data_IF_056580818057
#
_entry.id   IF_056580818057
#
_cell.length_a   1.000
_cell.length_b   1.000
_cell.length_c   1.000
_cell.angle_alpha   90.00
_cell.angle_beta   90.00
_cell.angle_gamma   90.00
#
_symmetry.space_group_name_H-M   'P 1'
#
loop_
_entity.id
_entity.type
_entity.pdbx_description
1 polymer ?
#
# COMPACT_ATOMS: atom_id res chain seq x y z
N UNK A 1 -35.93 -10.02 -2.23
CA UNK A 1 -35.00 -10.42 -3.11
C UNK A 1 -33.71 -10.24 -2.03
N UNK A 2 -32.81 -11.31 -2.35
CA UNK A 2 -31.54 -10.58 -1.55
C UNK A 2 -30.80 -9.49 -2.47
N UNK A 3 -30.10 -8.75 -1.16
CA UNK A 3 -29.57 -7.92 -1.60
C UNK A 3 -28.41 -7.99 -2.29
N UNK A 4 -28.12 -7.39 -3.48
CA UNK A 4 -27.11 -6.80 -4.43
C UNK A 4 -25.67 -6.35 -3.99
N UNK A 5 -24.46 -6.92 -2.97
CA UNK A 5 -23.60 -6.37 -3.07
C UNK A 5 -22.51 -6.77 -3.85
N UNK A 6 -21.81 -5.35 -4.14
CA UNK A 6 -20.52 -5.27 -4.82
C UNK A 6 -19.23 -5.21 -4.44
N UNK A 7 -18.42 -6.22 -4.12
CA UNK A 7 -16.85 -5.72 -3.56
C UNK A 7 -16.30 -5.45 -4.99
N UNK A 8 -15.54 -4.17 -5.00
CA UNK A 8 -14.56 -3.75 -6.01
C UNK A 8 -12.87 -3.82 -5.40
N UNK A 9 -12.25 -4.74 -5.97
CA UNK A 9 -10.64 -5.00 -5.90
C UNK A 9 -10.59 -6.05 -5.13
N UNK A 10 -9.36 -6.51 -5.70
CA UNK A 10 -9.14 -7.84 -4.40
C UNK A 10 -7.26 -7.43 -3.69
N UNK A 11 -7.29 -6.52 -3.47
CA UNK A 11 -6.24 -6.24 -2.38
C UNK A 11 -6.67 -6.75 -0.53
N UNK A 12 -6.39 -6.44 0.42
CA UNK A 12 -6.52 -6.88 1.46
C UNK A 12 -7.65 -6.37 1.87
N UNK A 13 -8.10 -5.12 1.62
CA UNK A 13 -9.48 -4.51 2.23
C UNK A 13 -10.58 -5.80 1.37
N UNK A 14 -10.46 -5.96 0.21
CA UNK A 14 -11.46 -6.58 -0.76
C UNK A 14 -11.23 -7.99 -0.08
N UNK A 15 -10.44 -8.57 0.03
CA UNK A 15 -10.38 -10.27 0.22
C UNK A 15 -10.83 -10.19 1.70
N UNK A 16 -10.51 -9.41 2.81
CA UNK A 16 -11.46 -8.86 4.12
C UNK A 16 -12.58 -8.91 3.95
N UNK A 17 -12.99 -8.12 3.04
CA UNK A 17 -14.41 -7.63 2.99
C UNK A 17 -15.85 -8.47 2.54
N UNK A 18 -15.08 -9.47 1.46
CA UNK A 18 -16.07 -10.43 0.59
C UNK A 18 -16.09 -11.60 1.60
N UNK A 19 -15.11 -11.87 2.40
CA UNK A 19 -15.16 -13.32 3.54
C UNK A 19 -15.65 -12.99 4.04
N UNK A 20 -15.48 -11.63 4.82
CA UNK A 20 -16.75 -11.16 6.20
C UNK A 20 -18.06 -11.26 5.94
N UNK A 21 -18.55 -10.88 4.67
CA UNK A 21 -20.12 -10.52 4.33
C UNK A 21 -20.21 -12.00 3.38
N UNK A 22 -19.63 -13.01 3.11
CA UNK A 22 -20.08 -14.04 3.43
C UNK A 22 -20.27 -14.96 4.38
N UNK A 23 -19.87 -14.56 5.84
CA UNK A 23 -20.02 -15.23 6.29
C UNK A 23 -21.30 -14.21 7.66
N UNK A 24 -21.28 -13.57 7.19
CA UNK A 24 -22.25 -12.43 8.13
C UNK A 24 -23.71 -12.98 7.57
N UNK A 25 -24.12 -12.85 6.10
CA UNK A 25 -25.28 -12.89 5.59
C UNK A 25 -25.61 -14.69 4.96
N UNK A 26 -26.63 -14.65 4.88
CA UNK A 26 -27.53 -16.62 4.30
C UNK A 26 -27.80 -15.69 2.93
N UNK A 27 -27.84 -16.79 2.02
CA UNK A 27 -28.30 -16.48 0.64
C UNK A 27 -29.45 -16.29 0.00
N UNK A 28 -29.88 -16.12 1.56
CA UNK A 28 -31.55 -15.80 0.70
C UNK A 28 -31.28 -13.88 1.43
N UNK A 29 -30.11 -13.47 2.04
CA UNK A 29 -29.90 -12.00 2.30
C UNK A 29 -29.56 -11.07 1.46
N UNK A 30 -28.69 -11.93 0.69
CA UNK A 30 -27.28 -11.27 -0.02
C UNK A 30 -26.64 -11.96 -0.91
N UNK A 31 -26.89 -11.30 -2.33
CA UNK A 31 -26.69 -12.04 -3.74
C UNK A 31 -24.94 -10.99 -3.13
N UNK A 32 -23.52 -11.82 -3.54
CA UNK A 32 -21.94 -11.38 -3.31
C UNK A 32 -21.33 -11.10 -4.84
N UNK A 33 -21.42 -10.38 -5.29
CA UNK A 33 -20.29 -10.13 -6.29
C UNK A 33 -19.00 -9.69 -6.22
N UNK A 34 -17.78 -9.89 -6.43
CA UNK A 34 -16.38 -9.79 -6.51
C UNK A 34 -15.67 -9.35 -7.36
N UNK A 35 -15.42 -8.42 -7.94
CA UNK A 35 -14.58 -7.79 -9.47
C UNK A 35 -13.79 -7.30 -8.72
N UNK A 36 -12.74 -7.78 -9.98
CA UNK A 36 -11.13 -7.66 -9.60
C UNK A 36 -10.43 -7.48 -10.85
N UNK A 37 -9.63 -6.49 -11.75
CA UNK A 37 -8.44 -6.84 -12.71
C UNK A 37 -7.84 -7.95 -12.27
N UNK A 38 -7.46 -8.10 -11.28
CA UNK A 38 -6.23 -9.54 -11.11
C UNK A 38 -6.92 -10.50 -10.75
N UNK A 39 -6.56 -11.89 -11.17
CA UNK A 39 -7.05 -12.89 -10.59
C UNK A 39 -6.02 -13.92 -9.56
N UNK A 40 -5.38 -12.73 -8.87
CA UNK A 40 -4.68 -13.14 -7.46
C UNK A 40 -5.12 -12.12 -6.73
N UNK A 41 -4.59 -12.38 -5.21
CA UNK A 41 -4.27 -10.77 -4.13
C UNK A 41 -2.94 -10.82 -4.12
N UNK A 42 -2.32 -9.61 -4.53
CA UNK A 42 -0.71 -9.24 -4.11
C UNK A 42 -0.39 -8.92 -2.57
N UNK A 43 0.45 -9.43 -1.98
CA UNK A 43 1.12 -9.30 -0.83
C UNK A 43 1.81 -8.00 -1.10
N UNK A 44 1.18 -6.89 -1.30
CA UNK A 44 2.08 -5.52 -1.58
C UNK A 44 2.67 -4.98 -0.84
N UNK A 45 3.05 -5.16 0.53
CA UNK A 45 3.85 -5.38 1.62
C UNK A 45 5.34 -6.07 1.04
N UNK A 46 5.35 -7.12 -0.15
CA UNK A 46 6.50 -7.36 0.02
C UNK A 46 6.53 -7.19 -1.30
N UNK A 47 6.37 -6.84 -1.82
CA UNK A 47 6.49 -6.59 -3.40
C UNK A 47 8.07 -5.70 -3.88
N UNK A 48 8.41 -5.32 -2.62
CA UNK A 48 9.84 -4.52 -2.72
C UNK A 48 10.93 -5.68 -3.11
N UNK A 49 10.75 -6.92 -1.70
CA UNK A 49 11.45 -7.92 -2.22
C UNK A 49 11.77 -8.61 -3.49
N UNK A 50 10.86 -8.38 -4.32
CA UNK A 50 11.28 -8.45 -5.61
C UNK A 50 12.15 -8.01 -6.57
N UNK A 51 12.58 -6.87 -6.02
CA UNK A 51 13.84 -6.32 -6.98
C UNK A 51 15.01 -6.85 -6.21
N UNK A 52 15.38 -7.93 -5.65
CA UNK A 52 16.30 -8.83 -5.40
C UNK A 52 16.26 -10.52 -5.65
N UNK A 53 14.83 -10.47 -5.34
CA UNK A 53 14.57 -11.85 -5.25
C UNK A 53 13.14 -11.99 -6.20
N UNK A 54 13.61 -12.11 -7.60
CA UNK A 54 12.27 -12.30 -8.22
C UNK A 54 11.44 -13.41 -8.03
N UNK A 55 11.82 -14.49 -7.91
CA UNK A 55 11.44 -15.81 -7.39
C UNK A 55 10.39 -15.91 -6.39
N UNK A 56 10.25 -14.58 -5.48
CA UNK A 56 9.40 -14.77 -4.29
C UNK A 56 8.07 -14.31 -4.97
N UNK A 57 8.06 -14.31 -6.34
CA UNK A 57 6.87 -13.80 -6.77
C UNK A 57 5.65 -14.84 -6.60
N UNK A 58 5.64 -15.53 -6.43
CA UNK A 58 4.69 -17.23 -6.16
C UNK A 58 4.16 -17.05 -4.64
N UNK A 59 5.35 -16.82 -3.78
CA UNK A 59 5.02 -16.45 -2.30
C UNK A 59 3.93 -14.83 -1.94
N UNK A 60 4.32 -13.81 -2.98
CA UNK A 60 4.28 -12.40 -3.07
C UNK A 60 2.55 -12.63 -3.19
N UNK A 61 2.05 -13.48 -4.56
CA UNK A 61 0.77 -13.72 -5.20
C UNK A 61 0.05 -14.69 -4.46
N UNK A 62 -1.38 -14.81 -4.36
CA UNK A 62 -2.44 -15.89 -3.86
C UNK A 62 -3.46 -15.58 -4.66
N UNK A 63 -3.24 -16.57 -4.99
CA UNK A 63 -5.04 -17.31 -6.56
C UNK A 63 -6.25 -16.85 -5.89
N UNK A 64 -7.19 -16.22 -6.47
CA UNK A 64 -8.05 -15.65 -6.01
C UNK A 64 -9.25 -16.92 -5.75
N UNK A 65 -9.04 -18.12 -6.41
CA UNK A 65 -9.47 -19.42 -6.13
C UNK A 65 -9.30 -20.01 -4.94
N UNK A 66 -8.26 -19.48 -4.04
CA UNK A 66 -7.48 -20.12 -2.36
C UNK A 66 -8.49 -18.85 -1.45
N UNK A 67 -9.02 -18.00 -1.86
CA UNK A 67 -9.64 -16.61 -0.52
C UNK A 67 -10.91 -16.64 -1.45
N UNK A 68 -11.69 -16.96 -2.52
CA UNK A 68 -12.89 -16.75 -2.78
C UNK A 68 -13.54 -17.47 -1.57
N UNK A 69 -14.95 -16.79 -0.78
CA UNK A 69 -15.25 -17.60 -0.17
C UNK A 69 -16.80 -18.27 -1.55
N UNK A 70 -17.29 -19.78 -1.01
CA UNK A 70 -18.18 -20.53 -1.99
C UNK A 70 -19.20 -19.82 -2.28
N UNK A 71 -19.81 -18.93 -1.64
CA UNK A 71 -20.82 -17.93 -2.21
C UNK A 71 -20.76 -16.38 -2.99
N UNK A 72 -19.28 -16.21 -3.02
CA UNK A 72 -19.43 -15.00 -3.66
C UNK A 72 -19.28 -15.25 -5.21
N UNK A 73 -19.98 -14.65 -5.81
CA UNK A 73 -19.40 -14.58 -7.71
C UNK A 73 -18.03 -13.52 -8.38
N UNK A 74 -17.19 -14.07 -8.56
CA UNK A 74 -16.10 -13.87 -8.92
C UNK A 74 -16.33 -13.24 -10.25
N UNK A 75 -16.18 -11.95 -10.39
CA UNK A 75 -15.35 -11.04 -11.88
C UNK A 75 -14.27 -11.05 -12.32
N UNK A 76 -13.60 -11.27 -12.85
CA UNK A 76 -12.30 -10.81 -13.16
C UNK A 76 -11.88 -9.66 -14.90
N UNK A 77 -12.46 -8.99 -14.29
CA UNK A 77 -12.52 -6.94 -14.85
C UNK A 77 -12.15 -5.99 -14.13
N UNK A 78 -11.57 -4.88 -14.84
CA UNK A 78 -11.06 -3.88 -14.70
C UNK A 78 -12.45 -2.92 -14.36
N UNK A 79 -12.33 -2.67 -13.51
CA UNK A 79 -13.37 -0.43 -13.15
C UNK A 79 -13.38 -0.11 -13.35
N UNK A 80 -14.33 0.51 -14.10
CA UNK A 80 -13.62 2.21 -15.05
C UNK A 80 -14.46 3.41 -14.43
N UNK A 81 -15.62 3.11 -13.56
CA UNK A 81 -16.75 4.18 -13.30
C UNK A 81 -17.31 3.08 -12.30
N UNK A 82 -18.03 4.34 -11.31
CA UNK A 82 -19.79 3.28 -10.20
C UNK A 82 -20.19 5.18 -11.04
N UNK A 83 -21.34 4.61 -11.43
CA UNK A 83 -22.44 5.18 -11.89
C UNK A 83 -23.29 4.90 -9.96
N UNK A 84 -23.30 6.21 -9.23
CA UNK A 84 -23.92 6.41 -7.99
C UNK A 84 -25.84 6.82 -8.34
N UNK A 85 -26.13 6.91 -9.47
CA UNK A 85 -27.08 7.27 -9.42
C UNK A 85 -28.10 6.22 -10.29
N UNK A 86 -27.52 5.80 -10.88
CA UNK A 86 -28.22 4.68 -11.55
C UNK A 86 -28.21 3.14 -10.87
N UNK A 87 -27.03 3.24 -10.17
CA UNK A 87 -26.25 1.89 -9.24
C UNK A 87 -25.76 0.77 -10.08
N UNK A 88 -24.91 1.36 -11.00
CA UNK A 88 -23.90 0.49 -11.86
C UNK A 88 -22.88 0.61 -11.80
N UNK A 89 -21.64 -0.47 -11.56
CA UNK A 89 -20.34 -0.29 -12.05
C UNK A 89 -20.52 -0.86 -13.40
N UNK A 90 -19.68 0.47 -13.49
CA UNK A 90 -18.55 0.32 -15.24
C UNK A 90 -17.74 -0.07 -15.40
N UNK A 91 -17.57 -1.55 -16.50
CA UNK A 91 -16.28 -2.23 -16.31
C UNK A 91 -15.60 -1.63 -17.92
N UNK A 92 -14.73 -2.10 -17.94
CA UNK A 92 -13.48 -1.26 -18.59
C UNK A 92 -13.86 -1.84 -20.56
N UNK A 93 -14.68 -2.93 -20.32
CA UNK A 93 -15.38 -3.79 -21.53
C UNK A 93 -16.82 -3.70 -21.98
N UNK A 94 -17.29 -2.33 -21.41
CA UNK A 94 -18.28 -1.23 -21.44
C UNK A 94 -19.52 -2.20 -20.83
N UNK A 95 -19.30 -3.60 -20.04
CA UNK A 95 -20.67 -3.83 -19.60
C UNK A 95 -20.60 -3.49 -18.06
N UNK A 96 -22.10 -3.80 -17.15
CA UNK A 96 -21.98 -3.28 -15.72
C UNK A 96 -22.73 -4.34 -15.59
N UNK A 97 -22.74 -3.90 -14.23
CA UNK A 97 -23.09 -4.70 -12.83
C UNK A 97 -23.87 -3.91 -11.62
N UNK A 98 -25.04 -4.30 -11.43
CA UNK A 98 -26.50 -3.62 -10.70
C UNK A 98 -25.95 -3.98 -9.24
N UNK A 99 -25.55 -2.80 -8.54
CA UNK A 99 -25.48 -2.99 -6.97
C UNK A 99 -26.90 -2.87 -6.00
N UNK A 100 -27.00 -2.85 -4.96
CA UNK A 100 -27.75 -1.97 -4.07
C UNK A 100 -27.18 -1.58 -3.22
N UNK A 101 -25.11 -2.48 -2.79
CA UNK A 101 -24.50 -1.56 -2.21
C UNK A 101 -23.35 -2.05 -2.94
N UNK A 102 -22.71 -0.91 -2.63
CA UNK A 102 -20.55 -0.92 -3.26
C UNK A 102 -19.85 -0.85 -2.24
N UNK A 103 -19.14 -1.64 -2.24
CA UNK A 103 -17.49 -1.61 -1.56
C UNK A 103 -16.71 -1.54 -1.94
N UNK A 104 -15.88 -0.17 -1.87
CA UNK A 104 -14.42 0.44 -3.06
C UNK A 104 -13.47 -0.27 -2.43
N UNK A 105 -13.02 -0.83 -2.57
CA UNK A 105 -12.04 -1.42 -1.95
C UNK A 105 -10.67 -1.37 -3.28
N UNK A 106 -10.49 -0.45 -4.09
CA UNK A 106 -10.19 -0.78 -4.79
C UNK A 106 -8.09 -0.14 -5.24
N UNK A 107 -7.87 -0.10 -3.67
CA UNK A 107 -6.61 0.76 -3.17
C UNK A 107 -6.30 1.69 -3.37
N UNK A 108 -4.86 1.54 -4.16
CA UNK A 108 -4.09 3.02 -4.54
C UNK A 108 -3.26 2.65 -5.86
N UNK A 109 -2.87 4.02 -6.17
CA UNK A 109 -1.55 4.27 -7.77
C UNK A 109 -0.59 4.93 -7.25
N UNK A 110 0.53 4.96 -7.56
CA UNK A 110 1.56 6.01 -7.07
C UNK A 110 0.94 7.37 -7.52
N UNK A 111 1.19 8.60 -6.93
CA UNK A 111 0.77 9.88 -7.36
C UNK A 111 2.09 10.83 -7.89
N UNK A 112 2.52 10.97 -8.62
CA UNK A 112 3.33 11.41 -9.93
C UNK A 112 3.52 13.01 -9.68
N UNK A 113 2.32 13.90 -8.93
CA UNK A 113 1.74 14.90 -8.64
C UNK A 113 2.48 16.14 -9.85
N UNK A 114 2.40 15.48 -10.82
CA UNK A 114 2.52 16.51 -12.05
C UNK A 114 4.19 16.72 -12.25
N UNK A 115 4.77 16.63 -12.08
CA UNK A 115 6.09 15.85 -11.97
C UNK A 115 6.48 16.00 -12.89
N UNK A 116 6.68 16.91 -13.68
CA UNK A 116 7.12 16.78 -15.67
C UNK A 116 7.91 15.89 -15.60
N UNK A 117 7.58 14.90 -16.64
CA UNK A 117 8.72 13.55 -17.43
C UNK A 117 8.53 12.45 -16.00
N UNK A 118 8.08 12.79 -15.01
CA UNK A 118 8.60 11.66 -13.85
C UNK A 118 7.83 10.20 -14.15
N UNK A 119 6.48 10.40 -14.68
CA UNK A 119 5.41 9.38 -14.27
C UNK A 119 6.02 8.89 -16.12
N UNK A 120 7.07 9.34 -17.38
CA UNK A 120 7.21 8.29 -18.20
C UNK A 120 8.66 7.91 -17.94
N UNK A 121 9.18 8.37 -16.99
CA UNK A 121 10.62 7.76 -16.71
C UNK A 121 11.03 7.31 -15.72
N UNK A 122 10.30 7.03 -14.59
CA UNK A 122 10.41 6.19 -13.04
C UNK A 122 9.42 4.92 -13.23
N UNK A 123 10.06 3.91 -12.69
CA UNK A 123 9.36 2.68 -12.00
C UNK A 123 8.84 2.72 -11.17
N UNK A 124 7.91 2.19 -10.73
CA UNK A 124 6.95 1.98 -9.56
C UNK A 124 6.87 0.68 -8.83
N UNK A 125 6.47 0.83 -7.18
CA UNK A 125 6.76 -0.69 -6.41
C UNK A 125 5.50 -0.17 -5.60
N UNK A 126 4.50 -0.82 -6.29
CA UNK A 126 3.09 -1.09 -6.05
C UNK A 126 2.76 -2.07 -6.45
N UNK A 127 3.22 -2.83 -7.41
CA UNK A 127 2.89 -4.67 -7.59
C UNK A 127 3.87 -5.49 -7.45
N UNK A 128 3.88 -6.68 -7.69
CA UNK A 128 4.40 -8.10 -7.91
C UNK A 128 5.59 -7.71 -9.13
N UNK A 129 5.09 -7.13 -10.27
CA UNK A 129 5.41 -7.02 -11.21
C UNK A 129 6.51 -5.93 -11.34
N UNK A 130 5.85 -4.82 -10.85
CA UNK A 130 6.64 -3.34 -10.18
C UNK A 130 8.29 -4.02 -9.90
N UNK A 131 8.13 -4.89 -8.94
CA UNK A 131 9.58 -5.59 -8.28
C UNK A 131 10.12 -6.25 -9.19
N UNK A 132 9.62 -7.15 -10.12
CA UNK A 132 10.53 -7.81 -11.37
C UNK A 132 11.16 -6.88 -12.44
N UNK A 133 10.21 -5.89 -12.67
CA UNK A 133 10.34 -4.70 -13.63
C UNK A 133 12.07 -3.74 -13.07
N UNK A 134 11.73 -3.45 -11.76
CA UNK A 134 13.22 -2.69 -11.31
C UNK A 134 14.41 -3.78 -11.32
N UNK A 135 14.09 -5.29 -10.79
CA UNK A 135 15.31 -6.50 -11.05
C UNK A 135 15.66 -6.54 -11.91
N UNK A 136 14.75 -6.05 -13.22
CA UNK A 136 15.93 -6.78 -14.65
C UNK A 136 16.10 -4.86 -15.06
N UNK A 137 15.57 -4.01 -14.56
CA UNK A 137 16.15 -2.57 -14.89
C UNK A 137 17.77 -2.49 -14.65
N UNK A 138 17.82 -2.79 -13.32
CA UNK A 138 19.15 -2.95 -12.55
C UNK A 138 19.93 -4.05 -12.89
N UNK A 139 19.40 -5.19 -13.50
CA UNK A 139 19.97 -6.12 -14.26
C UNK A 139 20.88 -5.90 -15.25
N UNK A 140 20.11 -4.84 -16.72
CA UNK A 140 20.23 -3.91 -17.51
C UNK A 140 21.26 -3.27 -17.57
N UNK A 141 21.26 -2.28 -16.14
CA UNK A 141 21.73 -1.45 -16.34
C UNK A 141 23.39 -1.61 -15.85
N UNK A 142 23.53 -3.16 -15.08
CA UNK A 142 24.42 -3.07 -14.71
C UNK A 142 25.73 -4.13 -15.95
N UNK A 143 25.06 -4.35 -16.44
CA UNK A 143 25.90 -5.36 -17.94
C UNK A 143 27.07 -4.50 -18.79
N UNK A 144 26.71 -3.21 -18.53
CA UNK A 144 27.87 -2.22 -19.65
C UNK A 144 28.65 -1.55 -18.40
N UNK A 145 28.26 -1.60 -17.10
CA UNK A 145 28.61 -0.61 -15.91
C UNK A 145 29.65 -1.26 -15.33
N UNK A 146 31.09 -0.31 -14.93
CA UNK A 146 32.24 -0.97 -14.24
C UNK A 146 32.69 -0.09 -12.84
N UNK A 147 33.47 -0.22 -12.28
CA UNK A 147 33.85 0.21 -11.17
C UNK A 147 34.24 1.83 -11.20
N UNK A 148 34.96 2.17 -12.13
CA UNK A 148 35.17 3.31 -13.03
C UNK A 148 33.83 4.09 -13.39
N UNK A 149 32.81 3.79 -13.72
CA UNK A 149 31.87 3.82 -14.05
C UNK A 149 30.29 3.32 -13.89
N UNK A 150 30.04 3.53 -12.43
CA UNK A 150 29.35 2.48 -12.50
C UNK A 150 27.54 2.71 -12.62
N UNK A 151 26.74 1.50 -12.90
CA UNK A 151 25.43 2.36 -13.35
C UNK A 151 24.43 3.20 -11.81
N UNK A 152 23.43 3.81 -11.92
CA UNK A 152 22.69 4.54 -11.11
C UNK A 152 21.60 4.50 -10.75
N UNK A 153 21.25 3.86 -9.74
CA UNK A 153 19.65 3.80 -9.19
C UNK A 153 19.49 4.54 -8.22
N UNK A 154 18.85 5.68 -8.32
CA UNK A 154 17.79 6.91 -7.68
C UNK A 154 16.19 6.36 -7.45
N UNK A 155 16.10 6.99 -6.27
CA UNK A 155 14.87 6.35 -5.63
C UNK A 155 14.66 7.30 -5.24
N UNK A 156 13.23 8.25 -5.76
CA UNK A 156 12.34 9.50 -5.32
C UNK A 156 11.81 8.66 -3.96
N UNK A 157 11.75 9.58 -2.72
CA UNK A 157 10.50 9.40 -1.82
C UNK A 157 11.40 8.44 -0.57
N UNK A 158 11.48 9.22 0.55
CA UNK A 158 12.30 8.27 1.89
C UNK A 158 11.15 7.93 2.68
N UNK A 159 9.86 7.74 2.49
CA UNK A 159 9.03 7.22 3.13
C UNK A 159 9.00 5.62 3.23
N UNK A 160 8.32 4.85 3.42
CA UNK A 160 8.41 3.33 3.76
C UNK A 160 8.81 2.56 2.42
N UNK A 161 8.36 2.64 1.45
CA UNK A 161 8.27 2.24 0.19
C UNK A 161 9.70 2.26 0.08
N UNK A 162 10.15 3.62 -0.30
CA UNK A 162 11.57 4.12 -1.00
C UNK A 162 12.65 3.37 0.16
N UNK A 163 12.62 3.83 1.34
CA UNK A 163 13.52 3.06 2.15
C UNK A 163 13.75 1.70 1.95
N UNK A 164 13.06 0.89 2.08
CA UNK A 164 12.79 -0.86 1.63
C UNK A 164 13.43 -0.41 0.14
N UNK A 165 12.97 0.12 -0.80
CA UNK A 165 13.40 0.08 -2.16
C UNK A 165 14.77 0.05 -2.25
N UNK A 166 15.54 0.97 -1.52
CA UNK A 166 16.59 1.60 -1.74
C UNK A 166 17.50 0.38 -0.90
N UNK A 167 17.04 0.23 0.39
CA UNK A 167 17.45 -0.93 0.69
C UNK A 167 17.91 -2.44 0.04
N UNK A 168 16.54 -2.85 -0.55
CA UNK A 168 16.67 -4.04 -1.73
C UNK A 168 17.58 -3.94 -2.69
N UNK A 169 17.76 -2.67 -3.57
CA UNK A 169 18.54 -2.10 -4.93
C UNK A 169 20.19 -2.28 -4.23
N UNK A 170 20.64 -1.87 -3.05
CA UNK A 170 21.89 -1.95 -2.64
C UNK A 170 22.37 -3.61 -2.14
N UNK A 171 20.76 -4.29 -1.74
CA UNK A 171 20.92 -5.58 -1.29
C UNK A 171 21.36 -6.45 -2.69
N UNK A 172 20.76 -5.97 -3.74
CA UNK A 172 21.12 -6.46 -5.06
C UNK A 172 21.80 -6.04 -6.16
N UNK A 173 22.69 -5.00 -5.42
CA UNK A 173 23.81 -4.81 -5.74
C UNK A 173 25.28 -5.58 -4.99
N UNK A 174 24.75 -5.56 -3.96
CA UNK A 174 25.97 -6.38 -2.53
C UNK A 174 25.80 -7.93 -3.07
N UNK A 175 24.41 -8.65 -3.67
CA UNK A 175 23.91 -10.55 -4.06
C UNK A 175 25.09 -10.52 -5.12
N UNK A 176 25.23 -9.03 -6.17
CA UNK A 176 25.41 -9.66 -7.62
C UNK A 176 26.87 -9.25 -8.06
N UNK A 177 27.11 -8.79 -6.81
CA UNK A 177 28.51 -7.94 -7.02
C UNK A 177 28.64 -6.88 -8.58
N UNK A 178 27.47 -6.22 -8.36
CA UNK A 178 27.47 -5.13 -9.73
C UNK A 178 28.01 -4.10 -9.57
N UNK A 179 28.72 -3.36 -10.21
CA UNK A 179 28.88 -2.22 -10.03
C UNK A 179 28.14 -1.11 -10.46
N UNK A 180 27.21 -0.68 -9.13
CA UNK A 180 25.79 0.16 -8.75
C UNK A 180 26.05 1.25 -7.78
N UNK A 181 25.95 2.59 -7.91
CA UNK A 181 25.62 3.46 -6.82
C UNK A 181 24.24 3.86 -6.96
N UNK A 182 23.66 3.90 -5.16
CA UNK A 182 22.64 3.76 -5.32
C UNK A 182 22.43 5.49 -4.12
N UNK A 183 21.16 6.34 -5.04
CA UNK A 183 20.98 7.52 -4.11
C UNK A 183 19.26 7.49 -3.80
N UNK A 184 18.98 7.87 -2.63
CA UNK A 184 17.61 7.96 -2.57
C UNK A 184 17.57 9.66 -1.86
N UNK A 185 16.37 10.14 -2.78
CA UNK A 185 16.00 11.15 -2.64
C UNK A 185 14.92 11.51 -1.84
N UNK A 186 15.23 12.52 -0.64
CA UNK A 186 13.81 12.94 -0.11
C UNK A 186 14.01 14.55 -0.06
N UNK A 187 12.52 14.91 0.12
CA UNK A 187 12.31 16.24 -0.17
C UNK A 187 12.37 17.23 1.66
N UNK A 188 12.58 16.63 2.25
CA UNK A 188 12.38 16.77 4.09
C UNK A 188 13.77 16.50 4.30
N UNK A 189 14.35 17.61 5.20
CA UNK A 189 15.37 16.68 5.98
C UNK A 189 15.95 15.14 6.46
N UNK A 190 14.83 14.41 6.84
CA UNK A 190 14.62 13.43 7.64
C UNK A 190 13.80 12.46 6.55
N UNK A 191 14.61 10.98 6.83
CA UNK A 191 14.06 10.28 6.60
C UNK A 191 12.55 9.68 7.22
N UNK A 192 11.70 9.02 6.36
CA UNK A 192 10.64 8.52 6.78
C UNK A 192 10.03 9.95 7.91
N UNK A 193 9.29 10.76 7.31
CA UNK A 193 8.77 11.95 7.57
C UNK A 193 7.90 11.60 9.02
N UNK A 194 8.05 12.65 9.76
CA UNK A 194 7.62 13.03 11.35
C UNK A 194 7.36 11.46 12.38
N UNK A 195 8.02 10.38 11.60
CA UNK A 195 8.22 9.38 12.90
C UNK A 195 9.46 10.34 13.72
N UNK A 196 9.31 9.68 15.16
CA UNK A 196 10.69 10.47 16.48
C UNK A 196 12.03 10.42 15.40
N UNK A 197 12.77 10.85 15.88
CA UNK A 197 14.28 10.89 15.33
C UNK A 197 15.11 9.61 16.10
N UNK A 198 14.81 8.95 17.13
CA UNK A 198 15.30 7.70 17.36
C UNK A 198 14.97 6.60 15.94
N UNK A 199 13.79 6.45 15.51
CA UNK A 199 13.44 5.60 14.64
C UNK A 199 13.71 6.25 13.34
N UNK A 200 13.91 7.46 12.84
CA UNK A 200 14.41 8.38 11.72
C UNK A 200 15.74 8.05 11.51
N UNK A 201 16.72 7.86 13.16
CA UNK A 201 18.28 7.91 12.65
C UNK A 201 18.41 6.51 12.23
N UNK A 202 17.89 5.31 12.93
CA UNK A 202 18.13 4.10 12.88
C UNK A 202 17.76 3.38 11.73
N UNK A 203 16.84 4.13 10.96
CA UNK A 203 16.98 3.66 9.34
C UNK A 203 17.83 4.43 8.79
N UNK A 204 18.13 5.36 9.10
CA UNK A 204 19.14 6.48 8.33
C UNK A 204 20.55 5.25 8.46
N UNK A 205 20.89 5.57 9.50
CA UNK A 205 22.44 4.05 10.08
C UNK A 205 22.27 3.04 9.16
N UNK A 206 21.05 2.63 8.82
CA UNK A 206 20.79 0.84 8.34
C UNK A 206 21.06 1.44 7.01
N UNK A 207 20.32 2.93 6.06
CA UNK A 207 21.02 2.79 4.66
C UNK A 207 22.42 2.91 4.51
N UNK A 208 22.76 4.12 5.44
CA UNK A 208 24.29 4.07 5.42
C UNK A 208 25.35 3.43 5.61
N UNK A 209 25.40 2.15 6.25
CA UNK A 209 25.59 1.15 6.57
C UNK A 209 25.95 0.54 5.12
N UNK A 210 24.91 0.33 4.49
CA UNK A 210 24.32 -0.18 3.25
C UNK A 210 25.19 0.54 1.99
N UNK A 211 25.57 1.74 2.43
CA UNK A 211 26.14 2.93 0.90
C UNK A 211 25.19 3.31 0.40
N UNK A 212 24.06 3.45 0.69
CA UNK A 212 23.22 4.06 0.17
C UNK A 212 23.54 5.35 0.25
N UNK A 213 23.08 6.33 -0.26
CA UNK A 213 23.41 8.29 -0.46
C UNK A 213 22.11 8.87 -0.53
N UNK A 214 22.32 9.24 0.53
CA UNK A 214 20.97 10.18 1.15
C UNK A 214 21.10 11.52 0.24
N UNK A 215 20.31 12.19 -0.53
CA UNK A 215 19.87 13.45 -1.05
C UNK A 215 18.68 13.81 -0.13
N UNK A 216 18.87 14.45 0.84
CA UNK A 216 17.94 14.79 1.37
C UNK A 216 17.47 16.56 1.92
N UNK A 217 16.48 17.11 1.95
CA UNK A 217 16.30 18.57 1.83
C UNK A 217 15.79 18.96 0.21
N UNK A 218 15.69 18.32 -0.24
CA UNK A 218 15.51 18.62 -2.15
C UNK A 218 14.28 18.14 -2.87
N UNK A 219 13.56 18.48 -3.41
CA UNK A 219 12.41 18.11 -3.76
C UNK A 219 12.76 17.19 -5.34
N UNK A 220 12.43 16.26 -5.79
CA UNK A 220 12.42 16.27 -7.56
C UNK A 220 11.21 17.58 -8.09
N UNK A 221 12.24 17.79 -8.70
CA UNK A 221 11.21 18.82 -9.71
C UNK A 221 10.68 18.28 -11.41
N UNK A 222 12.10 17.71 -11.48
CA UNK A 222 11.53 17.29 -13.08
C UNK A 222 12.30 15.94 -13.35
N UNK A 223 12.30 14.92 -14.13
CA UNK A 223 12.87 14.01 -15.08
C UNK A 223 12.95 13.68 -16.12
N UNK A 224 13.94 13.89 -17.15
CA UNK A 224 14.25 13.28 -18.56
C UNK A 224 15.01 12.22 -18.48
N UNK A 225 15.57 11.47 -19.72
CA UNK A 225 16.01 10.44 -20.21
C UNK A 225 17.45 10.79 -19.84
N UNK A 226 17.88 11.61 -19.60
CA UNK A 226 19.38 12.13 -18.95
C UNK A 226 19.06 12.58 -17.37
N UNK A 227 18.37 12.49 -16.60
CA UNK A 227 18.75 12.86 -15.33
C UNK A 227 17.53 13.34 -14.61
N UNK A 228 17.40 13.38 -13.23
CA UNK A 228 16.62 13.64 -12.22
C UNK A 228 17.10 15.12 -11.43
N UNK A 229 16.27 16.11 -11.98
CA UNK A 229 16.06 17.27 -11.68
C UNK A 229 15.72 17.53 -9.86
N UNK A 230 16.66 18.33 -9.56
CA UNK A 230 16.57 18.91 -7.68
C UNK A 230 16.68 19.90 -7.25
N UNK A 231 15.40 20.14 -7.03
CA UNK A 231 15.02 21.47 -6.12
C UNK A 231 15.18 22.95 -6.82
N UNK A 232 15.13 23.60 -6.32
CA UNK A 232 14.94 25.16 -7.58
C UNK A 232 16.27 25.64 -8.24
N UNK A 233 17.22 25.00 -7.94
CA UNK A 233 18.51 25.22 -8.95
C UNK A 233 18.65 24.40 -10.03
N UNK A 234 17.28 23.59 -9.91
CA UNK A 234 17.30 22.28 -11.33
C UNK A 234 18.83 21.43 -11.15
N UNK A 235 19.11 21.15 -9.97
CA UNK A 235 20.74 20.32 -9.51
C UNK A 235 20.42 19.05 -10.52
N UNK A 236 21.24 18.82 -11.55
CA UNK A 236 21.00 17.51 -12.18
C UNK A 236 21.64 16.16 -11.31
N UNK A 237 21.12 15.36 -11.24
CA UNK A 237 21.39 13.88 -11.02
C UNK A 237 21.20 13.15 -11.59
N UNK A 238 22.21 12.33 -12.72
CA UNK A 238 22.31 11.48 -13.65
C UNK A 238 22.23 9.86 -13.12
N UNK A 239 21.00 8.76 -13.47
CA UNK A 239 20.45 7.95 -13.44
C UNK A 239 20.28 7.17 -14.70
N UNK A 240 20.53 5.80 -14.32
CA UNK A 240 20.18 4.65 -15.28
C UNK A 240 18.81 4.21 -14.91
N UNK A 241 18.41 3.76 -13.34
CA UNK A 241 17.16 3.34 -12.87
C UNK A 241 16.66 4.31 -12.71
N UNK A 242 15.87 4.82 -12.22
CA UNK A 242 14.50 5.78 -11.63
C UNK A 242 13.59 4.87 -11.31
N UNK A 243 13.69 4.73 -9.85
CA UNK A 243 12.30 4.17 -8.65
C UNK A 243 11.53 5.43 -7.84
N UNK A 244 9.92 5.73 -8.22
CA UNK A 244 9.82 6.59 -7.60
C UNK A 244 8.50 6.32 -7.05
N UNK A 245 8.34 6.59 -5.25
CA UNK A 245 7.92 6.01 -4.15
C UNK A 245 6.90 7.70 -3.44
N UNK A 246 6.96 8.24 -3.56
CA UNK A 246 7.13 9.73 -3.23
C UNK A 246 5.24 9.99 -2.68
N UNK A 247 4.48 9.35 -3.26
CA UNK A 247 3.19 9.35 -3.11
C UNK A 247 2.04 8.21 -3.32
N UNK A 248 0.89 8.15 -2.92
CA UNK A 248 -0.11 7.65 -3.25
C UNK A 248 -1.63 8.39 -3.67
N UNK A 249 -2.22 8.12 -4.68
CA UNK A 249 -3.50 8.80 -4.88
C UNK A 249 -4.62 7.36 -5.31
N UNK A 250 -5.84 8.16 -5.56
CA UNK A 250 -6.81 6.71 -5.40
C UNK A 250 -6.71 6.26 -7.06
N UNK A 251 -7.80 5.34 -7.22
CA UNK A 251 -7.66 4.65 -8.66
C UNK A 251 -8.61 6.07 -9.51
N UNK A 252 -7.58 5.88 -10.53
CA UNK A 252 -8.83 6.86 -12.12
C UNK A 252 -10.45 6.06 -12.22
N UNK A 253 -10.65 5.08 -12.16
CA UNK A 253 -11.80 4.40 -11.87
C UNK A 253 -12.92 5.30 -10.99
N UNK A 254 -12.43 6.40 -9.67
CA UNK A 254 -13.19 6.95 -9.06
C UNK A 254 -13.26 8.90 -9.40
N UNK A 255 -12.30 8.77 -10.48
CA UNK A 255 -12.28 10.26 -11.11
C UNK A 255 -13.78 11.16 -11.38
N UNK A 256 -14.40 10.25 -11.82
CA UNK A 256 -15.70 10.78 -12.06
C UNK A 256 -17.41 10.47 -11.39
N UNK A 257 -16.80 9.81 -10.30
CA UNK A 257 -18.16 9.16 -9.21
C UNK A 257 -18.00 10.68 -8.62
N UNK A 258 -20.14 10.34 -8.45
CA UNK A 258 -20.17 11.65 -7.97
C UNK A 258 -20.30 11.57 -6.39
N UNK A 259 -19.71 11.26 -5.80
CA UNK A 259 -19.15 11.01 -4.33
C UNK A 259 -17.87 12.04 -3.42
N UNK A 260 -17.84 12.76 -2.24
CA UNK A 260 -16.90 13.27 -1.74
C UNK A 260 -15.57 12.66 -1.98
N UNK A 261 -14.71 13.39 -2.57
CA UNK A 261 -13.08 12.36 -2.80
C UNK A 261 -12.02 13.62 -2.90
N UNK A 262 -10.91 13.07 -2.34
CA UNK A 262 -9.88 13.86 -2.54
C UNK A 262 -8.36 12.86 -3.48
N UNK A 263 -8.32 14.07 -4.44
CA UNK A 263 -7.43 12.93 -5.56
C UNK A 263 -7.56 11.60 -5.27
N UNK A 264 -8.80 11.59 -6.00
CA UNK A 264 -9.43 10.15 -6.33
C UNK A 264 -10.11 8.75 -4.80
N UNK A 265 -9.67 9.36 -4.11
CA UNK A 265 -9.79 8.82 -2.46
C UNK A 265 -10.88 9.58 -2.09
N UNK A 266 -11.61 8.53 -1.42
CA UNK A 266 -13.22 8.86 -1.26
C UNK A 266 -13.41 8.99 0.56
N UNK A 267 -13.62 10.12 0.76
CA UNK A 267 -14.00 10.17 2.43
C UNK A 267 -15.32 9.55 2.61
N UNK A 268 -14.81 8.42 3.89
CA UNK A 268 -16.08 7.92 4.52
C UNK A 268 -15.16 8.38 6.00
N UNK A 269 -16.68 7.90 6.24
CA UNK A 269 -16.28 8.13 8.16
C UNK A 269 -16.03 6.64 8.86
N UNK A 270 -16.21 6.70 10.13
CA UNK A 270 -15.77 5.67 11.04
C UNK A 270 -16.33 4.69 10.65
N UNK A 271 -17.77 4.59 10.10
CA UNK A 271 -18.30 3.54 9.61
C UNK A 271 -18.24 2.76 8.46
N UNK A 272 -17.66 3.65 7.53
CA UNK A 272 -17.50 3.52 6.14
C UNK A 272 -18.20 4.07 5.41
N UNK A 273 -19.72 4.57 5.70
CA UNK A 273 -20.30 4.85 4.49
C UNK A 273 -19.52 6.36 3.86
N UNK A 274 -19.49 6.57 2.62
CA UNK A 274 -19.43 7.98 2.22
C UNK A 274 -20.14 8.52 2.42
N UNK A 275 -20.22 9.94 0.88
CA UNK A 275 -21.01 11.12 0.77
C UNK A 275 -22.58 10.13 0.38
N UNK A 276 -22.40 8.73 -0.35
CA UNK A 276 -23.57 7.94 -0.32
C UNK A 276 -23.90 6.91 0.70
N UNK A 277 -24.99 6.62 0.92
CA UNK A 277 -25.61 5.58 1.78
C UNK A 277 -25.41 4.23 1.36
N UNK A 278 -25.02 3.99 -0.03
CA UNK A 278 -24.88 2.92 -0.80
C UNK A 278 -23.25 2.31 -0.74
N UNK A 279 -22.66 3.60 -1.16
CA UNK A 279 -21.62 3.29 -1.74
C UNK A 279 -20.57 3.39 0.07
N UNK A 280 -19.33 2.13 0.36
CA UNK A 280 -19.03 2.35 1.11
C UNK A 280 -17.36 2.15 0.64
N UNK A 281 -16.30 2.60 1.34
CA UNK A 281 -15.05 3.16 0.94
C UNK A 281 -14.08 2.75 2.47
N UNK A 282 -13.21 1.94 1.71
CA UNK A 282 -12.49 0.93 2.76
C UNK A 282 -10.91 1.10 1.91
N UNK A 283 -9.76 0.53 3.03
CA UNK A 283 -8.19 0.69 2.81
C UNK A 283 -7.78 1.57 1.93
N UNK A 284 -6.85 1.69 1.33
CA UNK A 284 -6.20 3.19 0.66
C UNK A 284 -6.96 4.03 -0.19
N UNK A 285 -8.05 3.34 -0.51
CA UNK A 285 -9.10 4.06 -1.86
C UNK A 285 -9.92 5.25 -0.45
N UNK A 286 -10.12 4.65 0.89
CA UNK A 286 -10.85 5.47 1.70
C UNK A 286 -9.74 6.31 2.46
N UNK A 287 -10.61 7.89 2.77
CA UNK A 287 -10.04 8.50 3.75
C UNK A 287 -11.14 8.25 4.64
N UNK A 288 -10.66 7.33 5.87
CA UNK A 288 -11.56 6.99 6.52
C UNK A 288 -11.54 7.77 7.51
N UNK A 289 -12.47 8.66 8.36
CA UNK A 289 -12.51 9.67 9.22
C UNK A 289 -12.70 9.13 11.00
N UNK A 290 -11.76 9.01 11.53
CA UNK A 290 -11.88 8.67 12.77
C UNK A 290 -12.89 9.66 14.39
N UNK A 291 -13.81 9.29 14.55
CA UNK A 291 -14.85 9.78 15.29
C UNK A 291 -13.83 10.52 17.12
N UNK A 292 -14.70 11.56 17.56
CA UNK A 292 -14.12 11.42 19.13
C UNK A 292 -14.51 10.11 19.70
N UNK A 293 -15.16 9.36 19.70
CA UNK A 293 -15.42 8.33 20.28
C UNK A 293 -14.25 6.91 19.92
N UNK A 294 -13.83 7.23 19.04
CA UNK A 294 -13.32 5.97 18.42
C UNK A 294 -11.62 6.17 18.28
N UNK A 295 -11.43 7.73 18.74
CA UNK A 295 -9.95 7.95 18.41
C UNK A 295 -9.47 7.96 19.80
N UNK A 296 -8.37 7.95 19.95
CA UNK A 296 -7.56 8.89 21.52
C UNK A 296 -7.84 10.05 21.75
N UNK A 297 -7.85 10.03 22.88
CA UNK A 297 -8.30 11.90 23.55
C UNK A 297 -7.41 12.83 23.15
N UNK A 298 -7.85 14.16 22.57
CA UNK A 298 -7.76 15.51 22.75
C UNK A 298 -7.27 16.21 21.64
N UNK A 299 -7.28 17.65 21.57
CA UNK A 299 -7.35 18.35 20.67
C UNK A 299 -5.67 19.09 20.51
N UNK A 300 -5.53 19.91 19.47
CA UNK A 300 -4.52 20.63 18.74
C UNK A 300 -3.77 20.55 17.73
N UNK A 301 -3.80 20.53 16.18
CA UNK A 301 -3.63 20.98 15.59
C UNK A 301 -3.37 20.55 13.95
N UNK A 302 -4.52 20.63 13.48
CA UNK A 302 -4.68 20.00 12.14
C UNK A 302 -3.56 20.92 10.67
N UNK A 303 -3.26 19.85 9.99
CA UNK A 303 -2.93 20.15 8.83
C UNK A 303 -1.23 19.96 8.19
N UNK A 304 -0.23 19.75 9.37
CA UNK A 304 1.32 20.11 9.02
C UNK A 304 2.16 19.19 9.73
N UNK A 305 1.58 17.64 9.62
CA UNK A 305 3.26 16.58 10.03
C UNK A 305 2.21 15.33 10.23
N UNK A 306 3.19 14.42 9.52
CA UNK A 306 3.14 12.78 9.87
C UNK A 306 2.53 12.50 11.03
N UNK A 307 2.50 11.11 10.84
CA UNK A 307 2.90 9.58 12.03
C UNK A 307 2.77 9.64 12.68
N UNK A 308 2.32 8.51 13.28
CA UNK A 308 1.18 7.54 14.54
C UNK A 308 1.76 7.92 15.83
N UNK A 309 1.18 8.30 17.08
CA UNK A 309 0.44 6.54 17.42
C UNK A 309 -0.71 7.21 18.18
N UNK A 310 -0.98 8.59 18.21
CA UNK A 310 -2.92 8.65 19.07
C UNK A 310 -3.49 9.93 17.32
N UNK A 311 -4.23 8.63 16.88
CA UNK A 311 -4.72 9.61 15.59
C UNK A 311 -5.91 10.90 16.61
N UNK A 312 -5.39 11.79 16.43
CA UNK A 312 -6.40 12.87 16.45
C UNK A 312 -7.88 13.03 16.30
N UNK A 313 -8.56 13.70 16.59
CA UNK A 313 -10.03 13.88 15.88
C UNK A 313 -10.63 14.21 14.29
N UNK A 314 -10.62 13.66 13.85
CA UNK A 314 -10.92 13.95 11.91
C UNK A 314 -9.90 13.24 11.21
N UNK A 315 -8.72 12.87 11.95
CA UNK A 315 -7.36 12.18 11.78
C UNK A 315 -8.05 11.19 10.78
N UNK A 316 -7.17 10.50 9.24
CA UNK A 316 -7.50 9.95 8.89
C UNK A 316 -6.12 8.48 9.07
N UNK A 317 -6.32 7.30 9.31
CA UNK A 317 -5.27 6.22 9.88
C UNK A 317 -4.46 6.19 8.16
N UNK A 318 -2.76 5.70 8.31
CA UNK A 318 -1.84 5.84 7.36
C UNK A 318 -2.49 4.12 6.61
N UNK A 319 -2.30 4.63 5.42
CA UNK A 319 -2.52 3.49 4.26
C UNK A 319 -1.89 2.13 4.42
N UNK A 320 -2.15 1.26 4.84
CA UNK A 320 -1.46 0.18 5.41
C UNK A 320 -2.17 -0.84 5.05
N UNK A 321 -1.86 -2.31 4.84
CA UNK A 321 -2.36 -3.50 4.66
C UNK A 321 -2.70 -4.30 6.10
N UNK A 322 -2.91 -3.43 7.22
CA UNK A 322 -3.59 -3.71 8.30
C UNK A 322 -4.46 -3.17 8.75
N UNK A 323 -4.93 -2.03 8.16
CA UNK A 323 -5.66 -0.81 8.64
C UNK A 323 -6.79 -1.30 7.74
N UNK A 324 -6.41 -1.63 6.16
CA UNK A 324 -7.25 -2.39 5.29
C UNK A 324 -8.43 -3.29 5.64
N UNK A 325 -7.30 -4.32 5.67
CA UNK A 325 -7.62 -5.67 6.56
C UNK A 325 -9.06 -5.97 7.68
N UNK A 326 -8.49 -5.07 8.86
CA UNK A 326 -9.36 -4.60 10.15
C UNK A 326 -10.51 -4.05 9.15
N UNK A 327 -10.34 -2.81 8.63
CA UNK A 327 -11.64 -2.19 7.84
C UNK A 327 -12.20 -3.25 6.92
N UNK A 328 -12.00 -4.17 6.04
CA UNK A 328 -12.56 -5.26 5.28
C UNK A 328 -13.29 -6.11 6.31
N UNK A 329 -12.86 -6.76 7.60
CA UNK A 329 -13.50 -7.47 8.58
C UNK A 329 -14.57 -6.36 9.55
N UNK A 330 -14.65 -5.28 9.65
CA UNK A 330 -15.62 -4.37 10.14
C UNK A 330 -16.68 -4.05 9.60
N UNK A 331 -16.53 -3.98 7.94
CA UNK A 331 -17.08 -3.29 7.37
C UNK A 331 -18.60 -3.89 7.18
N UNK A 332 -18.31 -5.51 6.82
CA UNK A 332 -19.61 -6.29 6.90
C UNK A 332 -20.62 -6.76 8.02
N UNK A 333 -20.09 -5.78 8.92
CA UNK A 333 -21.55 -5.57 10.51
C UNK A 333 -22.23 -4.50 10.22
N UNK A 334 -21.46 -3.60 9.42
CA UNK A 334 -22.29 -2.26 8.90
C UNK A 334 -22.80 -2.37 7.87
N UNK A 335 -22.70 -3.11 7.12
CA UNK A 335 -23.27 -3.33 5.96
C UNK A 335 -24.48 -4.03 6.48
N UNK A 336 -24.43 -5.29 7.08
CA UNK A 336 -25.42 -5.99 7.96
C UNK A 336 -26.53 -5.04 8.93
N UNK A 337 -25.94 -4.14 9.55
CA UNK A 337 -26.76 -3.06 10.32
C UNK A 337 -27.61 -2.15 9.68
N UNK A 338 -27.26 -1.80 8.74
CA UNK A 338 -27.72 -1.05 7.37
C UNK A 338 -28.76 -1.38 6.27
N UNK A 339 -28.58 -2.66 6.40
CA UNK A 339 -29.31 -3.39 5.61
C UNK A 339 -30.79 -3.60 6.17
N UNK A 340 -30.51 -3.73 8.18
CA UNK A 340 -31.44 -3.54 9.23
C UNK A 340 -32.37 -2.85 9.25
N UNK A 341 -31.51 -1.38 9.07
CA UNK A 341 -32.09 -0.38 9.33
C UNK A 341 -31.94 -0.12 10.79
N UNK A 342 -30.50 -0.79 11.17
CA UNK A 342 -30.32 -0.88 12.39
C UNK A 342 -28.64 0.32 12.15
N UNK A 343 -28.46 0.70 14.09
CA UNK A 343 -27.63 2.34 13.97
C UNK A 343 -25.80 1.53 13.62
N UNK A 344 -25.09 1.98 12.61
CA UNK A 344 -23.95 1.52 12.64
C UNK A 344 -22.74 1.40 13.68
N UNK A 345 -21.68 0.68 13.66
CA UNK A 345 -21.13 0.37 14.56
C UNK A 345 -19.63 1.41 14.30
N UNK A 346 -18.88 2.51 15.02
CA UNK A 346 -18.05 3.07 14.54
C UNK A 346 -16.92 2.03 14.38
N UNK A 347 -15.61 2.10 14.17
CA UNK A 347 -14.08 1.50 13.86
C UNK A 347 -13.60 2.71 14.49
N UNK A 348 -12.18 1.79 15.10
CA UNK A 348 -11.53 2.56 15.48
C UNK A 348 -10.10 1.86 15.09
N UNK A 349 -9.05 2.54 14.70
CA UNK A 349 -7.79 2.38 14.33
C UNK A 349 -6.65 2.20 15.04
N UNK A 350 -6.11 0.77 15.05
CA UNK A 350 -5.13 0.67 16.57
C UNK A 350 -4.11 0.56 15.97
N UNK A 351 -2.82 1.38 15.95
CA UNK A 351 -1.44 1.45 15.70
C UNK A 351 -0.85 0.01 16.67
N UNK A 352 -0.65 -0.90 15.45
CA UNK A 352 0.01 -1.99 16.28
C UNK A 352 1.96 -1.88 16.28
N UNK A 353 2.59 -0.67 16.08
CA UNK A 353 3.59 -0.65 15.59
C UNK A 353 4.07 -0.72 13.77
N UNK A 354 5.30 -0.12 13.47
CA UNK A 354 5.85 -0.37 12.20
C UNK A 354 7.18 -1.17 12.05
N UNK A 355 6.94 -1.40 11.37
CA UNK A 355 8.45 -2.32 10.80
C UNK A 355 9.03 -2.32 8.80
N UNK A 356 10.39 -1.71 8.88
CA UNK A 356 10.87 -1.35 7.81
C UNK A 356 12.37 -1.79 7.79
N UNK A 357 11.84 -3.05 6.68
CA UNK A 357 13.15 -3.52 6.41
C UNK A 357 14.67 -2.27 5.52
N UNK A 358 15.73 -2.90 5.32
CA UNK A 358 16.90 -2.13 4.96
C UNK A 358 17.53 -3.36 4.33
N UNK A 359 17.29 -3.76 3.06
CA UNK A 359 17.81 -5.31 2.77
C UNK A 359 17.78 -5.88 3.65
N UNK A 360 18.66 -6.93 3.61
CA UNK A 360 18.48 -7.95 5.23
C UNK A 360 18.16 -7.40 6.03
N UNK A 361 18.31 -6.22 6.53
CA UNK A 361 17.77 -5.53 8.07
C UNK A 361 16.59 -5.27 8.31
N UNK A 362 16.34 -5.02 9.20
CA UNK A 362 14.70 -4.91 9.51
C UNK A 362 15.05 -3.31 11.17
N UNK A 363 14.52 -2.30 11.05
CA UNK A 363 13.96 -1.54 12.14
C UNK A 363 12.69 -1.80 12.14
N UNK A 364 12.18 -2.00 13.76
CA UNK A 364 10.77 -2.38 14.27
C UNK A 364 10.46 -1.30 15.15
N UNK A 365 9.60 -0.51 15.22
CA UNK A 365 9.12 0.76 16.34
C UNK A 365 7.64 0.61 16.75
N UNK A 366 7.91 0.94 17.89
CA UNK A 366 6.05 1.42 18.28
C UNK A 366 5.38 -0.02 18.66
N UNK A 367 6.10 -1.45 18.58
CA UNK A 367 5.36 -2.55 18.48
C UNK A 367 4.86 -2.42 19.64
N UNK A 368 3.78 -2.68 19.64
CA UNK A 368 2.30 -3.00 20.68
C UNK A 368 2.61 -4.27 21.45
N UNK A 369 3.21 -3.93 22.80
CA UNK A 369 3.64 -4.85 24.21
C UNK A 369 5.14 -4.97 24.04
N UNK A 370 5.52 -4.31 23.13
CA UNK A 370 7.40 -4.21 23.26
C UNK A 370 7.97 -3.32 24.50
N UNK A 371 8.78 -3.67 25.03
CA UNK A 371 9.30 -2.49 26.57
C UNK A 371 9.90 -1.33 25.71
N UNK A 372 10.38 -2.08 24.54
CA UNK A 372 11.74 -1.23 23.67
C UNK A 372 11.23 -0.98 22.37
N UNK A 373 11.10 0.59 22.74
CA UNK A 373 10.64 1.64 21.17
C UNK A 373 11.47 1.18 20.06
N UNK A 374 12.41 1.61 19.87
CA UNK A 374 12.86 0.85 18.51
C UNK A 374 14.27 0.00 18.85
N UNK A 375 14.02 -1.26 17.80
CA UNK A 375 15.06 -2.02 17.96
C UNK A 375 15.06 -2.66 16.31
N UNK A 376 16.38 -3.28 16.02
CA UNK A 376 16.93 -3.49 15.36
C UNK A 376 17.55 -4.93 15.18
N UNK A 377 17.84 -5.92 14.07
CA UNK A 377 18.46 -6.96 13.74
C UNK A 377 17.91 -8.41 13.79
N UNK A 378 17.67 -9.32 14.22
CA UNK A 378 17.70 -10.99 13.82
C UNK A 378 15.99 -10.92 14.55
N UNK A 379 15.68 -10.13 15.68
CA UNK A 379 14.57 -10.16 16.14
C UNK A 379 13.01 -9.24 15.33
N UNK A 380 13.58 -7.69 15.26
CA UNK A 380 13.01 -7.16 13.77
C UNK A 380 12.52 -7.96 12.78
N UNK A 381 13.92 -8.66 12.33
CA UNK A 381 13.84 -9.36 11.17
C UNK A 381 12.53 -10.96 11.46
N UNK A 382 12.50 -11.47 11.95
CA UNK A 382 12.22 -12.27 12.95
C UNK A 382 10.65 -12.01 13.23
N UNK A 383 10.12 -10.55 13.03
CA UNK A 383 8.83 -9.95 13.56
C UNK A 383 8.34 -9.75 12.24
N UNK A 384 8.94 -9.07 11.41
CA UNK A 384 8.80 -9.10 9.85
C UNK A 384 8.28 -9.74 8.99
N UNK A 385 9.01 -11.32 8.89
CA UNK A 385 8.52 -12.74 9.14
C UNK A 385 7.33 -13.28 9.32
N UNK A 386 6.99 -12.81 10.87
CA UNK A 386 5.94 -13.32 11.57
C UNK A 386 4.71 -12.50 10.87
N UNK A 387 4.76 -11.28 10.51
CA UNK A 387 3.29 -10.46 9.59
C UNK A 387 3.20 -10.98 8.68
N UNK A 388 4.03 -11.68 7.45
CA UNK A 388 3.63 -12.48 6.39
C UNK A 388 3.27 -13.71 6.56
N UNK A 389 3.22 -14.45 7.93
CA UNK A 389 3.25 -15.85 8.35
C UNK A 389 1.22 -14.83 8.60
N UNK A 390 1.45 -14.76 9.33
CA UNK A 390 -0.28 -14.32 9.89
C UNK A 390 -0.56 -14.16 8.91
N UNK A 391 -0.75 -12.92 8.11
CA UNK A 391 -0.86 -12.15 6.62
C UNK A 391 -1.90 -14.14 5.95
N UNK A 392 -0.71 -14.46 5.48
CA UNK A 392 -1.13 -15.90 4.45
C UNK A 392 -1.74 -16.96 5.48
N UNK A 393 -1.92 -17.09 6.83
CA UNK A 393 -2.48 -18.00 7.56
C UNK A 393 -3.91 -17.89 7.71
N UNK A 394 -4.16 -16.23 8.32
CA UNK A 394 -5.49 -16.06 8.21
C UNK A 394 -6.24 -15.57 6.63
N UNK A 395 -5.19 -15.06 5.49
CA UNK A 395 -6.02 -14.75 4.66
C UNK A 395 -6.51 -16.50 4.00
N UNK A 396 -5.20 -16.99 3.48
CA UNK A 396 -5.42 -18.40 2.75
C UNK A 396 -5.09 -19.83 3.35
N UNK A 397 -3.97 -20.06 3.98
CA UNK A 397 -3.55 -21.36 4.50
C UNK A 397 -2.84 -21.30 5.31
N UNK A 398 -2.40 -22.43 6.53
CA UNK A 398 -1.47 -22.44 7.54
C UNK A 398 -0.17 -22.85 6.49
N UNK A 399 -0.85 -23.74 5.63
CA UNK A 399 0.17 -24.49 4.56
C UNK A 399 1.16 -23.95 3.73
N UNK A 400 0.58 -22.78 3.06
CA UNK A 400 0.93 -21.63 2.34
C UNK A 400 2.13 -20.41 3.84
N UNK A 401 1.55 -20.47 4.14
CA UNK A 401 2.27 -19.29 5.72
C UNK A 401 3.57 -20.23 5.66
N UNK A 402 3.64 -21.86 6.39
CA UNK A 402 4.81 -22.41 6.45
C UNK A 402 5.88 -23.13 5.66
N UNK A 403 5.51 -22.57 4.18
CA UNK A 403 5.99 -22.45 3.11
C UNK A 403 6.76 -21.11 2.80
N UNK A 404 6.04 -20.20 2.99
CA UNK A 404 6.50 -18.60 2.64
C UNK A 404 7.62 -18.31 3.94
N UNK A 405 6.81 -18.65 5.35
CA UNK A 405 8.24 -18.83 6.46
C UNK A 405 10.37 -19.54 6.30
N UNK A 406 9.67 -20.18 5.25
CA UNK A 406 11.24 -20.53 4.87
C UNK A 406 11.73 -20.24 3.92
N UNK A 407 11.18 -19.36 2.88
CA UNK A 407 11.33 -18.52 1.83
C UNK A 407 12.16 -17.12 1.74
N UNK A 408 11.20 -16.51 3.23
CA UNK A 408 12.10 -15.47 3.26
C UNK A 408 12.74 -15.21 4.41
#
# INVERSE_FOLDING_TARGET
MPAQIVVLGAGYAGVAAVQSLADQFDADEADLTWVSKESHHELVHECHRLIRKPGLRELATVPIEEVEPDRARFIEAEVSGIDVDDRTIELADESGVDYDYCLVCLGSQTAFYGIDGLEENARTVKSVDDGVEVNEALGEAALDATEDDPARAVVGGGGLTGIQTAGEIAAFRDRYDAPLEVTLVQESDHLFPGHDHEFQGALREKLDQRGVELETGNAVTRADGSGVYLGEDEEKLPYDVLVWSGGITGRDALANVDVKKDHNRVYADSTFESSDDRVFAIGDTGLVKQSEETGPLSEEKIWESVVDPDIEEGAVPPPTAEAAWEEGKHLARNVARHLNDEEPVEWGYTNKGTLVSVGDAAVAHGVMGSPVNTFSGPVARTLKKGITFRWLAEMASPGRAVKAWREL
#
